data_IF_545593118239
#
_entry.id   IF_545593118239
#
_cell.length_a   1.000
_cell.length_b   1.000
_cell.length_c   1.000
_cell.angle_alpha   90.00
_cell.angle_beta   90.00
_cell.angle_gamma   90.00
#
_symmetry.space_group_name_H-M   'P 1'
#
loop_
_entity.id
_entity.type
_entity.pdbx_description
1 polymer ?
#
# COMPACT_ATOMS: atom_id res chain seq x y z
N UNK A 1 21.38 7.92 -2.44
CA UNK A 1 20.69 8.30 -1.47
C UNK A 1 19.50 9.07 -1.33
N UNK A 2 19.28 9.39 -2.75
CA UNK A 2 18.30 10.30 -3.01
C UNK A 2 16.40 9.32 -2.60
N UNK A 3 16.97 7.96 -3.21
CA UNK A 3 16.15 6.86 -3.18
C UNK A 3 15.61 7.07 -1.83
N UNK A 4 16.19 6.57 -0.94
CA UNK A 4 15.64 6.49 0.88
C UNK A 4 15.23 7.96 0.92
N UNK A 5 15.68 9.14 0.90
CA UNK A 5 15.12 10.25 1.40
C UNK A 5 13.52 10.22 0.35
N UNK A 6 13.44 9.75 -0.20
CA UNK A 6 12.02 9.33 -0.93
C UNK A 6 11.26 9.04 -0.31
N UNK A 7 11.43 8.01 0.55
CA UNK A 7 10.69 6.59 0.92
C UNK A 7 10.66 7.17 2.62
N UNK A 8 11.66 7.74 2.66
CA UNK A 8 11.45 8.41 3.76
C UNK A 8 9.80 9.90 4.11
N UNK A 9 10.28 11.04 3.13
CA UNK A 9 9.25 11.28 2.88
C UNK A 9 7.45 10.99 2.61
N UNK A 10 7.88 9.88 2.22
CA UNK A 10 6.58 9.19 1.99
C UNK A 10 5.67 8.42 3.11
N UNK A 11 7.19 7.86 3.88
CA UNK A 11 5.79 7.54 5.57
C UNK A 11 5.58 8.98 6.40
N UNK A 12 7.16 10.16 6.21
CA UNK A 12 6.15 10.90 6.82
C UNK A 12 4.22 11.66 6.43
N UNK A 13 4.92 12.02 5.21
CA UNK A 13 3.42 11.90 4.71
C UNK A 13 1.88 11.71 4.74
N UNK A 14 2.53 9.53 5.00
CA UNK A 14 1.02 8.84 5.77
C UNK A 14 0.69 9.41 6.63
N UNK A 15 1.76 9.59 7.75
CA UNK A 15 1.20 9.83 8.74
C UNK A 15 0.56 11.03 9.00
N UNK A 16 1.59 12.34 8.42
CA UNK A 16 0.45 13.60 8.07
C UNK A 16 -0.90 13.60 7.41
N UNK A 17 -1.09 12.57 6.37
CA UNK A 17 -2.33 12.56 5.95
C UNK A 17 -3.51 12.49 6.31
N UNK A 18 -3.27 11.09 7.28
CA UNK A 18 -3.98 10.22 8.41
C UNK A 18 -4.42 11.01 9.68
N UNK A 19 -3.26 12.16 10.28
CA UNK A 19 -4.16 13.19 11.03
C UNK A 19 -4.85 14.37 10.66
N UNK A 20 -4.77 14.37 9.25
CA UNK A 20 -5.33 15.81 8.53
C UNK A 20 -6.65 15.21 8.55
N UNK A 21 -6.93 14.04 8.00
CA UNK A 21 -8.16 12.93 7.36
C UNK A 21 -9.58 13.76 7.87
N UNK A 22 -10.50 14.08 7.66
CA UNK A 22 -11.28 15.02 7.81
C UNK A 22 -11.49 15.93 9.51
N UNK A 23 -10.05 16.64 9.53
CA UNK A 23 -9.73 17.74 10.21
C UNK A 23 -10.41 18.77 10.01
N UNK A 24 -10.00 19.28 9.14
CA UNK A 24 -9.89 20.32 8.29
C UNK A 24 -10.67 20.47 6.92
N UNK A 25 -11.78 20.92 6.47
CA UNK A 25 -12.46 20.23 5.27
C UNK A 25 -11.77 21.11 3.58
N UNK A 26 -11.24 21.79 4.03
CA UNK A 26 -10.46 22.45 3.32
C UNK A 26 -9.03 21.85 2.58
N UNK A 27 -8.81 21.24 3.22
CA UNK A 27 -7.80 20.44 2.77
C UNK A 27 -8.21 18.91 2.71
N UNK A 28 -9.42 18.33 2.25
CA UNK A 28 -9.84 17.36 2.31
C UNK A 28 -9.46 16.78 0.70
N UNK A 29 -9.31 17.68 -0.13
CA UNK A 29 -8.99 17.50 -1.50
C UNK A 29 -7.30 17.49 -1.89
N UNK A 30 -6.26 18.56 -0.82
CA UNK A 30 -5.14 17.90 -0.44
C UNK A 30 -4.62 16.62 0.17
N UNK A 31 -5.37 16.31 0.70
CA UNK A 31 -5.58 14.57 1.83
C UNK A 31 -5.34 13.33 0.44
N UNK A 32 -6.38 14.23 -0.55
CA UNK A 32 -6.85 12.75 -1.62
C UNK A 32 -5.41 12.91 -2.69
N UNK A 33 -4.92 14.13 -2.69
CA UNK A 33 -4.46 14.18 -3.65
C UNK A 33 -3.26 13.72 -3.83
N UNK A 34 -2.53 14.27 -1.87
CA UNK A 34 -1.15 13.18 -1.22
C UNK A 34 -1.14 11.84 -1.17
N UNK A 35 -2.68 11.42 -0.89
CA UNK A 35 -2.66 9.45 -0.77
C UNK A 35 -1.80 9.56 -2.50
N UNK A 36 -2.53 10.13 -3.30
CA UNK A 36 -2.38 9.79 -4.72
C UNK A 36 -0.91 9.36 -4.92
N UNK A 37 -0.28 10.90 -4.91
CA UNK A 37 0.73 11.10 -4.64
C UNK A 37 2.40 9.73 -3.87
N UNK A 38 1.96 9.31 -2.66
CA UNK A 38 2.49 8.50 -1.73
C UNK A 38 2.77 7.10 -2.68
N UNK A 39 1.46 6.81 -3.33
CA UNK A 39 1.53 5.56 -3.59
C UNK A 39 1.80 5.90 -5.55
N UNK A 40 2.09 6.67 -5.78
CA UNK A 40 2.55 7.31 -7.22
C UNK A 40 3.77 7.18 -7.33
N UNK A 41 4.55 7.61 -5.74
CA UNK A 41 6.08 8.02 -5.42
C UNK A 41 6.53 6.22 -5.04
N UNK A 42 5.72 5.42 -4.69
CA UNK A 42 6.37 3.94 -4.65
C UNK A 42 6.74 3.27 -6.17
N UNK A 43 5.62 3.61 -7.10
CA UNK A 43 6.32 3.21 -9.00
C UNK A 43 7.54 4.25 -9.33
N UNK A 44 8.07 5.08 -8.23
CA UNK A 44 8.82 6.24 -9.49
C UNK A 44 10.05 5.65 -8.28
N UNK A 45 10.39 5.95 -7.19
CA UNK A 45 11.32 5.47 -6.53
C UNK A 45 12.33 3.95 -7.04
N UNK A 46 11.22 2.62 -7.17
CA UNK A 46 12.08 1.96 -7.99
C UNK A 46 12.63 2.01 -9.29
N UNK A 47 11.98 3.17 -10.26
CA UNK A 47 12.18 3.32 -11.56
C UNK A 47 13.88 3.49 -11.27
N UNK A 48 14.12 5.45 -10.42
CA UNK A 48 15.04 6.27 -10.20
C UNK A 48 16.09 5.37 -9.48
N UNK A 49 15.79 4.31 -8.85
CA UNK A 49 16.74 3.22 -7.87
C UNK A 49 17.37 2.88 -9.04
N UNK A 50 17.06 2.19 -10.22
CA UNK A 50 17.43 0.95 -11.19
C UNK A 50 18.06 2.31 -12.50
N UNK A 51 17.45 3.04 -12.68
CA UNK A 51 18.08 4.24 -13.34
C UNK A 51 19.85 4.73 -13.11
N UNK A 52 19.72 5.05 -11.93
CA UNK A 52 21.07 5.48 -11.35
C UNK A 52 22.33 4.53 -11.02
N UNK A 53 21.89 3.25 -10.43
CA UNK A 53 22.32 2.08 -9.87
C UNK A 53 22.70 2.50 -8.46
N UNK A 54 22.53 3.33 -7.93
CA UNK A 54 22.51 3.32 -6.54
C UNK A 54 21.88 2.29 -5.97
N UNK A 55 21.70 1.05 -6.25
CA UNK A 55 21.02 -0.10 -5.61
C UNK A 55 22.35 -0.22 -4.38
N UNK A 56 21.79 0.12 -2.94
CA UNK A 56 22.36 -0.02 -1.80
C UNK A 56 21.21 -1.45 -0.74
N UNK A 57 22.03 -2.39 -0.53
CA UNK A 57 21.33 -3.53 0.02
C UNK A 57 20.37 -2.75 1.54
N UNK A 58 20.78 -1.49 2.22
CA UNK A 58 20.25 -1.01 3.38
C UNK A 58 19.19 -0.22 2.55
N UNK A 59 19.19 0.81 1.93
CA UNK A 59 18.04 0.90 1.00
C UNK A 59 16.79 0.32 0.22
N UNK A 60 17.11 -0.55 0.03
CA UNK A 60 16.47 -1.50 -0.93
C UNK A 60 15.40 -2.51 0.20
N UNK A 61 15.72 -2.83 1.27
CA UNK A 61 15.34 -3.35 2.75
C UNK A 61 14.41 -2.06 3.50
N UNK A 62 15.09 -1.22 3.49
CA UNK A 62 14.49 0.15 3.98
C UNK A 62 12.75 0.35 3.31
N UNK A 63 13.25 0.36 2.05
CA UNK A 63 11.90 0.77 1.18
C UNK A 63 10.74 -0.42 1.23
N UNK A 64 11.77 -1.71 1.10
CA UNK A 64 10.32 -3.00 1.55
C UNK A 64 9.56 -2.65 2.55
N UNK A 65 10.48 -2.37 3.87
CA UNK A 65 10.01 -2.30 4.93
C UNK A 65 8.79 -1.28 4.91
N UNK A 66 9.42 -0.04 4.61
CA UNK A 66 8.44 1.51 4.27
C UNK A 66 7.33 1.28 3.46
N UNK A 67 6.72 0.05 2.48
CA UNK A 67 5.82 -0.37 1.78
C UNK A 67 5.22 -0.51 2.92
N UNK A 68 5.16 -1.79 3.68
CA UNK A 68 4.46 -2.59 4.83
C UNK A 68 4.16 -1.94 5.77
N UNK A 69 4.89 -1.06 6.47
CA UNK A 69 4.15 -0.24 7.40
C UNK A 69 3.30 1.05 6.62
N UNK A 70 3.31 1.80 5.70
CA UNK A 70 2.45 2.42 5.15
C UNK A 70 1.01 1.74 4.82
N UNK A 71 1.37 0.60 4.00
CA UNK A 71 0.20 -0.07 3.74
C UNK A 71 -0.36 -0.60 4.86
N UNK A 72 0.11 -0.78 5.96
CA UNK A 72 -0.19 -1.55 7.53
C UNK A 72 -1.22 -0.75 7.75
N UNK A 73 -0.21 0.52 7.99
CA UNK A 73 -1.20 1.70 8.74
C UNK A 73 -2.61 2.26 8.02
N UNK A 74 -1.96 2.19 6.49
CA UNK A 74 -3.80 2.70 5.77
C UNK A 74 -4.70 1.82 5.97
N UNK A 75 -4.27 0.11 6.24
CA UNK A 75 -5.63 -0.87 6.72
C UNK A 75 -6.22 -0.53 7.87
N UNK A 76 -4.77 -0.27 8.99
CA UNK A 76 -5.41 -0.56 10.05
C UNK A 76 -6.36 1.37 9.99
N UNK A 77 -6.08 1.78 10.18
CA UNK A 77 -6.41 3.49 9.56
C UNK A 77 -8.32 3.44 9.41
N UNK A 78 -8.12 2.45 8.12
CA UNK A 78 -9.62 2.24 8.15
C UNK A 78 -10.84 1.66 8.49
N UNK A 79 -9.81 0.58 9.40
CA UNK A 79 -10.72 -0.19 9.97
C UNK A 79 -10.97 0.54 11.23
N UNK A 80 -10.02 1.01 12.22
CA UNK A 80 -10.84 1.90 12.91
C UNK A 80 -11.55 3.09 13.01
N UNK A 81 -11.30 3.56 11.91
CA UNK A 81 -12.86 4.22 11.51
C UNK A 81 -14.17 3.41 11.01
N UNK A 82 -14.02 2.72 11.28
CA UNK A 82 -15.31 1.63 10.98
C UNK A 82 -15.47 0.96 8.93
N UNK A 83 -14.64 1.38 8.33
CA UNK A 83 -14.79 1.26 6.67
C UNK A 83 -14.47 0.29 6.38
N UNK A 84 -13.77 -0.56 7.15
CA UNK A 84 -13.82 -1.99 6.08
C UNK A 84 -13.57 -2.73 8.16
N UNK A 85 -13.66 -4.12 7.95
CA UNK A 85 -13.61 -5.47 8.95
C UNK A 85 -12.14 -5.52 9.91
N UNK A 86 -11.98 -6.30 10.67
CA UNK A 86 -10.32 -6.38 11.30
C UNK A 86 -10.26 -7.27 10.69
N UNK A 87 -10.53 -8.42 9.83
CA UNK A 87 -10.20 -9.43 9.27
C UNK A 87 -9.04 -8.60 8.13
N UNK A 88 -9.49 -7.90 7.32
CA UNK A 88 -8.63 -7.36 6.68
C UNK A 88 -7.13 -7.01 6.73
N UNK A 89 -7.15 -6.17 7.55
CA UNK A 89 -5.29 -5.80 7.87
C UNK A 89 -4.95 -6.75 8.65
N UNK A 90 -5.47 -8.12 9.55
CA UNK A 90 -5.15 -9.02 10.44
C UNK A 90 -4.26 -10.01 9.00
N UNK A 91 -5.63 -10.25 7.77
CA UNK A 91 -4.85 -11.17 6.61
C UNK A 91 -3.78 -10.33 6.21
N UNK A 92 -3.64 -9.03 5.61
CA UNK A 92 -2.72 -8.48 5.09
C UNK A 92 -1.82 -8.67 5.99
N UNK A 93 -1.39 -8.10 6.86
CA UNK A 93 -0.37 -8.10 8.15
C UNK A 93 0.06 -9.37 7.87
N UNK A 94 -0.26 -10.56 8.67
CA UNK A 94 0.01 -11.75 8.68
C UNK A 94 0.49 -12.87 7.46
N UNK A 95 -0.19 -12.62 6.01
CA UNK A 95 0.68 -12.80 4.83
C UNK A 95 2.08 -11.83 4.68
N UNK A 96 2.01 -10.71 4.94
CA UNK A 96 3.09 -9.97 4.83
C UNK A 96 4.39 -10.89 5.52
N UNK A 97 3.96 -11.19 6.55
CA UNK A 97 5.21 -10.95 7.47
C UNK A 97 5.33 -12.56 7.13
N UNK A 98 4.41 -13.71 6.92
CA UNK A 98 4.90 -15.21 6.40
C UNK A 98 5.63 -14.89 5.20
N UNK A 99 5.07 -14.09 4.38
CA UNK A 99 5.95 -14.12 2.72
C UNK A 99 7.38 -13.18 3.03
N UNK A 100 7.48 -12.63 3.66
CA UNK A 100 8.56 -11.97 4.10
C UNK A 100 9.90 -13.06 4.64
N UNK A 101 9.55 -13.22 6.03
CA UNK A 101 10.30 -14.35 6.40
C UNK A 101 10.47 -15.58 5.59
N UNK A 102 9.64 -16.54 5.18
CA UNK A 102 9.99 -17.53 4.05
C UNK A 102 11.11 -17.17 3.32
N UNK A 103 10.81 -16.21 2.71
CA UNK A 103 11.16 -15.83 1.24
C UNK A 103 12.69 -15.80 1.87
N UNK A 104 12.92 -15.46 3.12
CA UNK A 104 14.63 -15.30 3.61
C UNK A 104 14.84 -16.81 3.81
N UNK A 105 14.13 -17.70 4.16
CA UNK A 105 14.82 -19.35 4.31
C UNK A 105 14.74 -19.81 2.82
N UNK A 106 13.87 -19.98 2.06
CA UNK A 106 13.28 -20.36 0.50
C UNK A 106 14.56 -20.25 -0.30
N UNK A 107 15.49 -21.15 -0.74
CA UNK A 107 15.76 -20.41 -1.78
C UNK A 107 14.89 -20.87 -3.14
N UNK A 108 15.35 -19.88 -3.89
CA UNK A 108 14.65 -19.42 -5.19
C UNK A 108 14.47 -21.05 -6.24
N UNK A 109 12.86 -20.66 -6.31
CA UNK A 109 12.31 -22.28 -7.04
C UNK A 109 13.58 -22.96 -8.45
N UNK A 110 13.93 -23.73 -8.05
CA UNK A 110 14.29 -24.45 -9.29
C UNK A 110 13.45 -24.65 -10.84
N UNK A 111 12.45 -24.31 -11.06
CA UNK A 111 11.85 -24.25 -11.99
C UNK A 111 11.53 -23.07 -12.57
N UNK A 112 12.17 -22.84 -13.53
CA UNK A 112 11.68 -20.94 -14.31
C UNK A 112 9.89 -20.78 -14.25
N UNK A 113 9.16 -22.40 -14.89
CA UNK A 113 7.83 -21.34 -15.12
C UNK A 113 7.15 -20.77 -13.39
N UNK A 114 7.24 -21.75 -12.42
CA UNK A 114 7.17 -21.36 -11.30
C UNK A 114 7.41 -20.40 -10.94
N UNK A 115 9.01 -19.69 -10.81
CA UNK A 115 9.57 -18.09 -11.19
C UNK A 115 9.05 -17.42 -11.73
N UNK A 116 8.54 -17.85 -13.47
CA UNK A 116 8.32 -16.54 -13.96
C UNK A 116 6.24 -16.12 -13.61
N UNK A 117 6.19 -17.09 -13.36
CA UNK A 117 4.31 -16.47 -12.48
C UNK A 117 4.29 -16.02 -11.14
N UNK A 118 5.23 -16.34 -10.25
CA UNK A 118 5.57 -15.43 -8.91
C UNK A 118 6.20 -14.21 -9.54
N UNK A 119 7.02 -13.97 -9.93
CA UNK A 119 7.38 -12.58 -10.59
C UNK A 119 6.78 -11.60 -11.43
N UNK A 120 5.87 -12.18 -12.24
CA UNK A 120 5.05 -11.32 -13.16
C UNK A 120 5.55 -10.03 -12.65
N UNK A 121 5.71 -9.09 -13.63
CA UNK A 121 6.20 -7.62 -13.03
C UNK A 121 3.97 -7.34 -13.10
N UNK A 122 3.33 -7.58 -14.28
CA UNK A 122 2.33 -6.99 -14.36
C UNK A 122 1.48 -7.34 -13.07
N UNK A 123 1.41 -8.95 -12.96
CA UNK A 123 0.64 -9.17 -11.19
C UNK A 123 1.28 -8.29 -9.93
N UNK A 124 2.43 -7.88 -9.93
CA UNK A 124 2.58 -6.90 -8.74
C UNK A 124 2.45 -5.30 -9.06
N UNK A 125 2.56 -5.21 -10.57
CA UNK A 125 1.68 -3.96 -10.69
C UNK A 125 0.86 -3.94 -10.90
N UNK A 126 -0.53 -4.38 -10.98
CA UNK A 126 -1.63 -4.32 -10.46
C UNK A 126 -2.52 -4.32 -9.34
N UNK A 127 -1.74 -4.88 -8.19
CA UNK A 127 -1.58 -5.29 -6.75
C UNK A 127 -1.45 -3.83 -6.61
N UNK A 128 -0.61 -3.01 -6.47
CA UNK A 128 -0.15 -2.06 -6.33
C UNK A 128 -1.06 -0.86 -6.56
N UNK A 129 -1.62 -0.85 -8.28
CA UNK A 129 -2.72 0.10 -8.98
C UNK A 129 -4.00 -0.14 -7.86
N UNK A 130 -4.55 -0.84 -7.77
CA UNK A 130 -5.74 -1.75 -7.29
C UNK A 130 -5.70 -1.19 -5.50
N UNK A 131 -4.60 -1.31 -4.66
CA UNK A 131 -4.34 -0.58 -3.42
C UNK A 131 -4.15 0.48 -3.32
N UNK A 132 -3.50 1.08 -4.23
CA UNK A 132 -3.76 2.54 -4.79
C UNK A 132 -5.63 3.34 -4.69
N UNK A 133 -5.88 2.68 -5.67
CA UNK A 133 -7.83 2.98 -6.10
C UNK A 133 -8.15 2.97 -5.13
N UNK A 134 -8.02 1.70 -3.95
CA UNK A 134 -9.30 1.15 -2.80
C UNK A 134 -8.71 2.36 -1.46
N UNK A 135 -7.63 2.51 -1.43
CA UNK A 135 -7.27 3.45 -0.54
C UNK A 135 -7.77 5.16 -0.86
N UNK A 136 -7.28 5.65 -2.05
CA UNK A 136 -8.43 6.62 -2.15
C UNK A 136 -9.81 6.62 -2.29
N UNK A 137 -10.55 5.41 -2.84
CA UNK A 137 -11.56 5.48 -3.01
C UNK A 137 -12.30 5.27 -1.40
N UNK A 138 -11.73 4.57 -0.73
CA UNK A 138 -12.08 5.03 0.74
C UNK A 138 -11.57 6.17 1.32
N UNK A 139 -10.48 6.90 1.18
CA UNK A 139 -10.94 8.18 1.53
C UNK A 139 -11.75 9.70 1.30
N UNK A 140 -11.62 9.17 -0.27
CA UNK A 140 -12.77 9.76 -0.54
C UNK A 140 -14.31 10.03 -0.05
N UNK A 141 -14.61 8.02 0.19
CA UNK A 141 -16.25 7.91 0.94
C UNK A 141 -15.97 8.70 2.43
N UNK A 142 -14.45 8.38 3.06
CA UNK A 142 -14.53 9.14 4.26
C UNK A 142 -14.77 10.49 4.92
N UNK A 143 -14.28 11.22 3.80
CA UNK A 143 -14.41 12.50 3.54
C UNK A 143 -15.91 13.31 3.19
N UNK A 144 -16.69 12.93 2.46
CA UNK A 144 -17.60 13.01 1.85
C UNK A 144 -19.38 12.22 2.29
N UNK A 145 -18.77 11.10 2.04
CA UNK A 145 -20.34 10.20 2.14
C UNK A 145 -19.95 9.87 3.92
N UNK A 146 -19.50 9.91 4.37
CA UNK A 146 -19.74 9.19 6.26
C UNK A 146 -20.95 9.13 6.55
N UNK A 147 -22.00 9.14 6.52
CA UNK A 147 -23.35 9.09 6.80
C UNK A 147 -23.90 7.80 5.84
N UNK A 148 -23.41 7.18 4.67
CA UNK A 148 -24.27 6.65 3.96
C UNK A 148 -23.79 5.11 3.93
N UNK A 149 -24.90 3.95 4.62
CA UNK A 149 -24.36 2.83 4.98
C UNK A 149 -24.19 1.92 3.35
N UNK A 150 -24.97 2.19 2.18
CA UNK A 150 -24.33 1.53 0.87
C UNK A 150 -22.87 1.90 0.37
N UNK A 151 -22.50 3.07 0.76
CA UNK A 151 -21.36 3.61 0.34
C UNK A 151 -19.86 2.70 0.66
N UNK A 152 -20.71 2.47 2.06
CA UNK A 152 -19.16 1.45 3.19
C UNK A 152 -19.65 -0.09 2.66
N UNK A 153 -20.50 0.03 1.61
CA UNK A 153 -20.55 -1.56 1.64
C UNK A 153 -19.95 -1.75 0.32
N UNK A 154 -19.91 -1.15 -0.95
CA UNK A 154 -19.09 -1.04 -1.70
C UNK A 154 -17.77 -1.02 -1.42
N UNK A 155 -17.44 0.13 -0.38
CA UNK A 155 -15.52 0.37 0.36
C UNK A 155 -15.60 -1.10 0.39
N UNK A 156 -15.88 -1.88 1.46
CA UNK A 156 -15.94 -2.87 1.90
C UNK A 156 -15.74 -4.33 0.96
N UNK A 157 -16.31 -4.27 -0.42
CA UNK A 157 -15.91 -4.92 -1.70
C UNK A 157 -14.82 -4.67 -2.39
N UNK A 158 -14.54 -3.03 -2.98
CA UNK A 158 -13.25 -3.06 -3.30
C UNK A 158 -11.98 -3.64 -2.39
N UNK A 159 -11.84 -3.29 -1.11
CA UNK A 159 -10.89 -3.33 0.03
C UNK A 159 -11.51 -5.33 -0.17
N UNK A 160 -11.75 -6.02 -0.04
CA UNK A 160 -11.68 -7.66 0.00
C UNK A 160 -11.36 -8.00 -1.84
N UNK A 161 -11.79 -7.27 -2.64
CA UNK A 161 -11.04 -8.09 -4.05
C UNK A 161 -10.19 -7.52 -3.70
N UNK A 162 -9.10 -6.40 -3.54
CA UNK A 162 -7.94 -5.79 -3.40
C UNK A 162 -7.14 -6.90 -2.56
N UNK A 163 -7.54 -7.32 -1.12
CA UNK A 163 -7.34 -8.60 -0.70
C UNK A 163 -6.71 -10.42 -0.88
N UNK A 164 -8.04 -10.27 -1.73
CA UNK A 164 -8.44 -11.68 -2.52
C UNK A 164 -6.93 -11.17 -3.88
N UNK A 165 -6.78 -10.39 -4.24
CA UNK A 165 -5.91 -10.41 -5.05
C UNK A 165 -4.04 -10.51 -4.82
N UNK A 166 -4.18 -9.68 -3.69
CA UNK A 166 -3.04 -10.27 -2.96
C UNK A 166 -2.44 -11.67 -2.31
N UNK A 167 -3.48 -12.08 -2.23
CA UNK A 167 -3.63 -13.81 -1.79
C UNK A 167 -3.20 -14.48 -2.74
N UNK A 168 -3.35 -13.96 -4.18
CA UNK A 168 -2.90 -15.24 -5.16
C UNK A 168 -1.74 -14.67 -5.97
#
# INVERSE_FOLDING_TARGET
MLANTITLIRLLLTFIVIVLLKRYPFLNIACLVIIAIIFVLDAVDGIVARKRNEVSEFGAAFDVSADRIIENVFWVYFTAIGYIPLWIPLVVITRGVLTDTLQQYITPPKNRFIHDLTRSRISRGSYGALKMLTFIYLAWVHLYFSGNPMIRKVGFIFASTTVAICLI
#
